data_IF_043166520823
#
_entry.id   IF_043166520823
#
_cell.length_a   1.000
_cell.length_b   1.000
_cell.length_c   1.000
_cell.angle_alpha   90.00
_cell.angle_beta   90.00
_cell.angle_gamma   90.00
#
_symmetry.space_group_name_H-M   'P 1'
#
loop_
_entity.id
_entity.type
_entity.pdbx_description
1 polymer ?
#
# COMPACT_ATOMS: atom_id res chain seq x y z
N UNK A 1 19.70 0.35 -25.91
CA UNK A 1 19.36 2.10 -26.55
C UNK A 1 18.64 2.46 -25.38
N UNK A 2 19.32 4.25 -25.64
CA UNK A 2 18.51 4.90 -24.47
C UNK A 2 17.24 5.17 -25.24
N UNK A 3 15.66 5.42 -24.34
CA UNK A 3 14.23 5.67 -24.09
C UNK A 3 14.99 7.31 -24.58
N UNK A 4 13.93 7.81 -25.81
CA UNK A 4 13.62 8.93 -25.94
C UNK A 4 13.11 10.31 -25.10
N UNK A 5 13.12 11.41 -24.79
CA UNK A 5 12.57 11.88 -24.09
C UNK A 5 10.77 11.99 -24.24
N UNK A 6 10.12 11.73 -25.54
CA UNK A 6 8.76 11.71 -25.79
C UNK A 6 8.14 10.28 -25.54
N UNK A 7 9.05 9.65 -25.35
CA UNK A 7 8.97 8.41 -24.65
C UNK A 7 8.73 7.78 -23.53
N UNK A 8 9.43 8.98 -22.69
CA UNK A 8 9.75 8.64 -21.13
C UNK A 8 8.68 9.98 -20.70
N UNK A 9 8.32 10.61 -21.26
CA UNK A 9 7.34 11.55 -21.05
C UNK A 9 5.71 10.82 -21.26
N UNK A 10 5.67 10.07 -22.02
CA UNK A 10 4.08 9.16 -22.22
C UNK A 10 4.37 8.47 -21.07
N UNK A 11 5.31 7.53 -20.80
CA UNK A 11 5.43 6.48 -19.68
C UNK A 11 5.07 6.93 -18.22
N UNK A 12 5.65 8.22 -18.04
CA UNK A 12 5.21 8.94 -17.08
C UNK A 12 4.10 9.37 -16.61
N UNK A 13 3.57 9.85 -17.96
CA UNK A 13 1.85 10.44 -17.79
C UNK A 13 1.16 8.61 -17.55
N UNK A 14 1.69 7.80 -18.35
CA UNK A 14 0.81 6.64 -17.85
C UNK A 14 0.96 6.41 -16.73
N UNK A 15 2.40 6.35 -15.86
CA UNK A 15 2.14 5.73 -14.50
C UNK A 15 1.07 7.14 -13.79
N UNK A 16 0.79 8.14 -14.13
CA UNK A 16 0.95 9.72 -13.01
C UNK A 16 -1.07 9.02 -13.67
N UNK A 17 -1.30 8.75 -14.50
CA UNK A 17 -2.88 8.40 -14.63
C UNK A 17 -3.05 7.28 -13.95
N UNK A 18 -2.39 6.37 -13.40
CA UNK A 18 -2.58 4.71 -12.77
C UNK A 18 -3.25 5.23 -11.24
N UNK A 19 -4.67 4.95 -11.26
CA UNK A 19 -4.98 4.76 -10.13
C UNK A 19 -4.46 4.02 -8.90
N UNK A 20 -4.15 4.71 -7.75
CA UNK A 20 -3.22 4.40 -6.56
C UNK A 20 -4.32 4.45 -5.56
N UNK A 21 -3.97 4.11 -4.35
CA UNK A 21 -4.71 4.78 -3.36
C UNK A 21 -5.93 5.17 -2.98
N UNK A 22 -6.85 4.17 -3.16
CA UNK A 22 -8.52 4.34 -3.12
C UNK A 22 -8.97 5.24 -4.36
N UNK A 23 -8.03 4.80 -5.59
CA UNK A 23 -8.47 5.57 -6.74
C UNK A 23 -7.50 6.54 -7.04
N UNK A 24 -6.92 7.53 -5.92
CA UNK A 24 -6.02 8.49 -6.30
C UNK A 24 -4.93 8.02 -7.45
N UNK A 25 -5.36 8.90 -8.63
CA UNK A 25 -4.37 8.80 -9.76
C UNK A 25 -2.31 8.82 -8.99
N UNK A 26 -1.49 8.49 -9.24
CA UNK A 26 -0.14 8.30 -9.19
C UNK A 26 0.44 9.97 -8.55
N UNK A 27 0.12 10.49 -10.02
CA UNK A 27 0.65 11.51 -10.39
C UNK A 27 -0.11 12.72 -9.05
N UNK A 28 -1.35 13.09 -8.89
CA UNK A 28 -1.85 13.57 -8.09
C UNK A 28 -1.43 13.47 -6.55
N UNK A 29 -1.40 11.79 -6.46
CA UNK A 29 -0.50 11.18 -5.17
C UNK A 29 0.85 12.26 -4.34
N UNK A 30 1.87 12.24 -5.79
CA UNK A 30 3.22 12.47 -5.55
C UNK A 30 2.95 13.93 -5.54
N UNK A 31 2.26 14.90 -6.35
CA UNK A 31 2.28 16.26 -5.78
C UNK A 31 1.46 16.55 -4.31
N UNK A 32 1.06 15.61 -3.69
CA UNK A 32 0.28 16.09 -2.20
C UNK A 32 1.32 16.39 -1.22
N UNK A 33 1.24 17.29 -0.51
CA UNK A 33 1.89 17.41 0.64
C UNK A 33 2.48 16.43 1.57
N UNK A 34 3.33 15.76 2.14
CA UNK A 34 4.24 14.60 2.84
C UNK A 34 3.13 14.19 3.97
N UNK A 35 2.59 15.00 4.95
CA UNK A 35 1.61 14.40 5.57
C UNK A 35 0.05 13.91 5.33
N UNK A 36 -0.39 14.53 3.83
CA UNK A 36 -1.47 13.70 3.55
C UNK A 36 -1.15 12.45 3.05
N UNK A 37 -0.12 12.22 1.96
CA UNK A 37 0.58 10.94 1.61
C UNK A 37 0.42 10.34 2.58
N UNK A 38 1.15 10.37 3.72
CA UNK A 38 1.00 9.71 5.23
C UNK A 38 0.03 9.37 5.80
N UNK A 39 -0.98 10.55 5.87
CA UNK A 39 -2.40 10.11 5.98
C UNK A 39 -2.95 8.96 5.06
N UNK A 40 -3.05 9.30 3.70
CA UNK A 40 -3.51 8.24 2.94
C UNK A 40 -2.57 6.94 2.84
N UNK A 41 -1.45 6.73 2.99
CA UNK A 41 -0.76 5.55 3.48
C UNK A 41 -1.03 4.53 5.00
N UNK A 42 -1.71 5.77 5.28
CA UNK A 42 -1.79 5.19 6.99
C UNK A 42 -3.41 4.85 6.83
N UNK A 43 -4.06 5.13 5.92
CA UNK A 43 -5.61 4.87 6.29
C UNK A 43 -5.63 3.19 5.28
N UNK A 44 -4.81 2.76 4.48
CA UNK A 44 -3.92 1.38 3.84
C UNK A 44 -3.20 0.26 4.77
N UNK A 45 -2.56 1.19 5.49
CA UNK A 45 -1.93 0.42 6.64
C UNK A 45 -2.84 -0.36 7.79
N UNK A 46 -4.32 0.66 8.07
CA UNK A 46 -4.85 0.59 8.93
C UNK A 46 -5.92 -0.93 8.45
N UNK A 47 -6.04 -0.70 7.03
CA UNK A 47 -7.18 -1.58 6.24
C UNK A 47 -6.27 -3.31 6.93
N UNK A 48 -4.77 -3.36 6.40
CA UNK A 48 -4.29 -4.63 6.41
C UNK A 48 -3.81 -4.52 8.06
N UNK A 49 -3.73 -3.55 9.31
CA UNK A 49 -3.56 -3.56 10.18
C UNK A 49 -5.41 -4.57 11.38
N UNK A 50 -6.40 -4.15 10.35
CA UNK A 50 -7.25 -4.47 11.08
C UNK A 50 -7.15 -6.02 10.13
N UNK A 51 -7.21 -7.04 9.11
CA UNK A 51 -6.98 -8.43 8.78
C UNK A 51 -6.31 -8.73 9.58
N UNK A 52 -4.96 -8.46 10.03
CA UNK A 52 -3.90 -8.96 10.95
C UNK A 52 -4.03 -9.06 12.30
N UNK A 53 -5.45 -8.18 12.67
CA UNK A 53 -6.23 -8.43 14.18
C UNK A 53 -5.19 -7.54 15.07
N UNK A 54 -4.45 -7.07 14.93
CA UNK A 54 -3.98 -6.00 15.75
C UNK A 54 -4.59 -5.34 16.58
N UNK A 55 -6.23 -4.47 16.06
CA UNK A 55 -7.11 -4.30 16.97
C UNK A 55 -7.21 -4.59 18.09
N UNK A 56 -6.70 -6.09 18.27
CA UNK A 56 -7.16 -6.96 19.70
C UNK A 56 -6.44 -6.31 21.03
N UNK A 57 -5.19 -6.13 20.59
CA UNK A 57 -3.49 -5.80 21.64
C UNK A 57 -3.52 -4.08 21.33
N UNK A 58 -4.00 -3.13 20.37
CA UNK A 58 -3.87 -2.30 20.35
C UNK A 58 -3.85 -1.06 21.49
N UNK A 59 -3.36 0.04 21.67
CA UNK A 59 -2.76 0.51 22.94
C UNK A 59 -4.26 1.54 23.13
N UNK A 60 -4.90 2.21 22.09
CA UNK A 60 -6.05 2.75 21.95
C UNK A 60 -7.39 1.89 21.68
N UNK A 61 -8.56 2.31 22.82
CA UNK A 61 -9.50 1.74 23.29
C UNK A 61 -10.08 1.70 22.38
N UNK A 62 -10.43 2.41 21.45
CA UNK A 62 -11.19 2.51 20.50
C UNK A 62 -11.32 1.80 19.57
N UNK A 63 -9.73 1.08 18.97
CA UNK A 63 -9.57 0.31 17.90
C UNK A 63 -10.11 -0.98 18.59
N UNK A 64 -10.20 -1.45 20.20
CA UNK A 64 -10.61 -2.65 20.49
C UNK A 64 -11.92 -2.80 20.48
N UNK A 65 -12.73 -1.63 20.95
CA UNK A 65 -14.43 -1.65 20.48
C UNK A 65 -14.86 -1.54 19.49
N UNK A 66 -14.01 -0.77 18.47
CA UNK A 66 -14.84 -1.42 17.19
C UNK A 66 -14.19 -2.56 16.17
N UNK A 67 -13.56 -3.33 16.82
CA UNK A 67 -13.00 -4.49 16.36
C UNK A 67 -12.16 -4.20 14.78
N UNK A 68 -11.38 -3.08 14.81
CA UNK A 68 -10.52 -2.80 13.93
C UNK A 68 -9.37 -1.86 14.02
N UNK A 69 -8.59 -1.35 12.99
CA UNK A 69 -7.77 -0.20 13.22
C UNK A 69 -8.25 1.32 12.79
N UNK A 70 -8.17 1.83 13.89
CA UNK A 70 -8.73 3.57 13.36
C UNK A 70 -8.18 4.52 13.65
N UNK A 71 -6.89 4.05 14.52
CA UNK A 71 -5.97 4.95 15.15
C UNK A 71 -5.06 5.71 13.89
N UNK A 72 -4.88 7.12 14.15
CA UNK A 72 -3.45 7.95 13.30
C UNK A 72 -2.63 7.80 14.41
N UNK A 73 -1.08 8.13 13.61
CA UNK A 73 -0.19 8.71 14.29
C UNK A 73 -0.60 10.12 15.23
N UNK A 74 -0.28 10.64 16.11
CA UNK A 74 -0.02 11.48 17.05
C UNK A 74 1.37 12.09 16.81
N UNK A 75 1.55 13.44 16.48
CA UNK A 75 2.79 13.99 16.59
C UNK A 75 3.63 13.70 17.33
N UNK A 76 3.55 13.01 18.70
CA UNK A 76 4.39 12.43 19.46
C UNK A 76 5.21 11.55 19.10
N UNK A 77 4.28 10.05 18.54
CA UNK A 77 5.03 9.19 17.96
C UNK A 77 5.33 9.30 16.62
N UNK A 78 5.07 10.51 15.97
CA UNK A 78 6.14 10.86 14.78
C UNK A 78 7.46 11.24 15.04
N UNK A 79 7.25 11.96 16.26
CA UNK A 79 8.78 12.29 16.87
C UNK A 79 9.32 11.60 17.90
N UNK A 80 8.83 10.22 18.30
CA UNK A 80 9.54 8.96 18.30
C UNK A 80 9.67 8.38 17.49
N UNK A 81 10.07 8.51 16.12
CA UNK A 81 10.73 7.58 15.50
C UNK A 81 9.01 6.53 14.08
N UNK A 82 8.34 6.74 15.29
CA UNK A 82 6.94 5.43 14.18
C UNK A 82 7.19 6.15 12.77
N UNK A 83 7.69 4.89 11.65
CA UNK A 83 6.69 5.23 10.91
C UNK A 83 5.40 5.52 9.97
N UNK A 84 5.89 6.76 9.34
CA UNK A 84 4.59 7.92 9.09
C UNK A 84 3.73 7.09 8.22
N UNK A 85 3.79 6.10 7.44
CA UNK A 85 2.80 5.31 6.37
C UNK A 85 2.19 4.46 7.06
N UNK A 86 2.52 4.12 8.76
CA UNK A 86 1.92 3.08 9.58
C UNK A 86 0.79 3.69 10.58
N UNK A 87 0.10 2.79 11.09
CA UNK A 87 -1.15 3.02 12.15
C UNK A 87 -0.23 2.91 13.53
N UNK A 88 -0.52 3.55 14.60
CA UNK A 88 0.13 3.21 16.04
C UNK A 88 -0.24 1.64 16.49
N UNK A 89 -1.47 1.18 15.97
CA UNK A 89 -1.17 -0.04 16.21
C UNK A 89 -0.15 -1.05 16.12
N UNK A 90 0.89 -0.81 14.85
CA UNK A 90 2.24 -1.16 14.77
C UNK A 90 3.15 -1.26 15.60
N UNK A 91 3.56 0.22 16.33
CA UNK A 91 3.55 0.32 17.77
C UNK A 91 5.11 0.42 17.33
N UNK A 92 5.56 0.94 16.13
CA UNK A 92 6.84 1.08 15.91
C UNK A 92 7.77 0.05 15.31
N UNK A 93 7.24 -1.16 15.66
CA UNK A 93 7.78 -2.41 15.46
C UNK A 93 7.90 -2.59 13.87
N UNK A 94 9.47 -3.19 13.70
CA UNK A 94 9.47 -3.54 12.06
C UNK A 94 8.59 -4.89 12.45
N UNK A 95 8.57 -5.97 13.07
CA UNK A 95 7.77 -6.92 12.30
C UNK A 95 6.01 -6.89 12.23
N UNK A 96 5.66 -6.19 13.28
CA UNK A 96 4.08 -5.86 13.00
C UNK A 96 4.16 -4.82 11.55
N UNK A 97 5.17 -3.89 11.07
CA UNK A 97 4.72 -3.64 10.19
C UNK A 97 4.85 -3.87 8.68
N UNK A 98 5.66 -5.49 8.87
CA UNK A 98 6.13 -6.49 8.05
C UNK A 98 4.62 -7.31 7.36
N UNK A 99 3.68 -7.41 9.05
CA UNK A 99 3.11 -8.12 9.08
C UNK A 99 1.84 -7.83 8.19
N UNK A 100 1.86 -6.17 8.56
CA UNK A 100 0.91 -5.54 8.19
C UNK A 100 0.86 -5.15 6.35
N UNK A 101 2.25 -5.65 6.25
CA UNK A 101 2.34 -5.22 4.53
C UNK A 101 2.10 -6.83 3.94
N UNK A 102 2.77 -8.14 4.41
CA UNK A 102 2.67 -9.24 3.46
C UNK A 102 1.51 -10.07 4.13
N UNK A 103 0.79 -9.95 5.36
CA UNK A 103 -0.28 -11.04 5.52
C UNK A 103 -1.92 -9.86 5.68
N UNK A 104 -1.72 -8.79 5.40
CA UNK A 104 -2.48 -7.72 5.65
C UNK A 104 -3.29 -6.84 4.43
N UNK A 105 -2.04 -6.60 3.50
CA UNK A 105 -2.04 -5.98 2.46
C UNK A 105 -2.13 -6.42 0.78
N UNK A 106 -0.80 -7.08 0.82
CA UNK A 106 -0.93 -8.14 -0.20
C UNK A 106 -1.29 -8.93 -0.57
N UNK A 107 -1.83 -10.00 -0.01
CA UNK A 107 -3.22 -10.42 -0.46
C UNK A 107 -4.23 -10.24 -1.33
N UNK A 108 -4.53 -8.62 -0.67
CA UNK A 108 -5.59 -8.44 -1.31
C UNK A 108 -5.42 -7.32 -2.51
N UNK A 109 -3.47 -6.94 -2.65
CA UNK A 109 -3.35 -6.10 -3.66
C UNK A 109 -3.94 -6.57 -4.89
N UNK A 110 -4.46 -8.33 -5.00
CA UNK A 110 -4.24 -8.66 -6.48
C UNK A 110 -5.92 -9.41 -6.25
N UNK A 111 -6.48 -9.07 -5.67
CA UNK A 111 -8.37 -9.14 -6.05
C UNK A 111 -8.54 -8.34 -7.34
N UNK A 112 -7.60 -7.27 -8.14
CA UNK A 112 -7.72 -7.01 -9.38
C UNK A 112 -7.51 -8.36 -10.38
N UNK A 113 -6.60 -9.22 -9.65
CA UNK A 113 -5.59 -10.21 -10.60
C UNK A 113 -5.89 -11.46 -10.76
N UNK A 114 -7.45 -11.66 -11.00
CA UNK A 114 -7.88 -12.91 -11.33
C UNK A 114 -7.67 -12.99 -12.90
N UNK A 115 -7.01 -12.63 -13.29
CA UNK A 115 -6.38 -13.43 -14.62
C UNK A 115 -5.11 -13.67 -14.38
N UNK A 116 -4.62 -14.35 -15.10
CA UNK A 116 -3.25 -15.15 -14.40
C UNK A 116 -2.25 -14.37 -15.29
N UNK A 117 -1.49 -13.89 -15.03
CA UNK A 117 -0.19 -12.98 -15.75
C UNK A 117 0.51 -13.68 -16.99
N UNK A 118 -0.16 -15.25 -17.32
CA UNK A 118 0.04 -15.31 -18.92
C UNK A 118 -1.34 -16.23 -19.43
N UNK A 119 -2.31 -15.88 -19.33
CA UNK A 119 -2.92 -16.39 -19.84
C UNK A 119 -3.35 -15.84 -21.67
N UNK A 120 -2.72 -16.31 -22.31
CA UNK A 120 -2.73 -15.75 -23.95
C UNK A 120 -1.14 -15.81 -24.37
N UNK A 121 0.20 -16.37 -23.92
CA UNK A 121 1.35 -16.01 -24.72
C UNK A 121 1.13 -17.69 -25.04
N UNK A 122 1.33 -17.54 -26.88
CA UNK A 122 1.93 -18.88 -27.01
C UNK A 122 3.38 -19.07 -26.78
N UNK A 123 3.33 -20.13 -26.04
CA UNK A 123 4.88 -20.63 -25.53
C UNK A 123 5.76 -20.72 -26.70
N UNK A 124 6.85 -19.79 -26.62
CA UNK A 124 7.87 -20.18 -27.95
C UNK A 124 8.76 -21.60 -27.20
N UNK A 125 8.24 -22.38 -26.96
CA UNK A 125 8.70 -23.94 -27.66
C UNK A 125 8.25 -24.61 -28.92
N UNK A 126 9.32 -24.63 -29.97
CA UNK A 126 8.75 -25.51 -30.79
C UNK A 126 9.14 -26.79 -30.22
N UNK A 127 8.36 -27.84 -29.97
CA UNK A 127 8.47 -29.15 -29.85
C UNK A 127 7.77 -29.60 -30.97
N UNK A 128 8.19 -30.25 -32.04
CA UNK A 128 7.43 -30.91 -33.23
C UNK A 128 6.57 -31.74 -33.54
N UNK A 129 6.67 -31.65 -35.11
CA UNK A 129 6.30 -32.30 -35.96
C UNK A 129 6.84 -32.54 -37.59
#
# INVERSE_FOLDING_TARGET
>A
MAISEAERKRRQDELDAEPWYFGIPWGVFRQMPVLEQNHIRQKVAQFGATKVGFWKDCSLAKCRRAKRCCGFLSDAQRKQGYNPAYPPCARGEEPRRARIYFEGIRPYGDEAEQVPKYAGRASDRGEGE
#
